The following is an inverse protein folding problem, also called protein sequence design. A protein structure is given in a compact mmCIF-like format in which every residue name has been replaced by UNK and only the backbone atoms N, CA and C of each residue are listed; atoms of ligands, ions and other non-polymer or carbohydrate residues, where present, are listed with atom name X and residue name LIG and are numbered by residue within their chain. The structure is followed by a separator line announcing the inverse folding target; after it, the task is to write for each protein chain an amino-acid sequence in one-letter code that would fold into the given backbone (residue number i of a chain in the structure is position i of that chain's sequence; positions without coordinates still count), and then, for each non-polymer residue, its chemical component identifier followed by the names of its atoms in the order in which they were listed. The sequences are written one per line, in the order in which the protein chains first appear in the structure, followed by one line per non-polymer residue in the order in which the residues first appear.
data_IF_108030575083
#
_entry.id   IF_108030575083
#
_cell.length_a   1.000
_cell.length_b   1.000
_cell.length_c   1.000
_cell.angle_alpha   90.00
_cell.angle_beta   90.00
_cell.angle_gamma   90.00
#
_symmetry.space_group_name_H-M   'P 1'
#
loop_
_entity.id
_entity.type
_entity.pdbx_description
1 polymer ?
#
# COMPACT_ATOMS: atom_id res chain seq x y z
N UNK A 1 -64.55 -11.39 44.36
CA UNK A 1 -64.09 -9.91 43.58
C UNK A 1 -62.46 -10.38 43.83
N UNK A 2 -61.78 -10.31 42.68
CA UNK A 2 -60.77 -9.58 42.31
C UNK A 2 -59.25 -10.36 42.51
N UNK A 3 -58.97 -11.03 41.82
CA UNK A 3 -57.84 -11.38 40.89
C UNK A 3 -56.62 -11.08 41.85
N UNK A 4 -55.60 -12.60 42.33
CA UNK A 4 -53.98 -11.83 41.82
C UNK A 4 -53.28 -12.76 41.10
N UNK A 5 -52.29 -12.78 40.01
CA UNK A 5 -52.25 -13.71 39.02
C UNK A 5 -50.65 -13.59 39.10
N UNK A 6 -50.33 -15.28 38.88
CA UNK A 6 -49.25 -15.88 39.42
C UNK A 6 -47.91 -15.44 38.81
N UNK A 7 -46.33 -15.56 39.15
CA UNK A 7 -45.91 -16.25 37.93
C UNK A 7 -44.56 -17.02 38.82
N UNK A 8 -44.72 -18.59 37.73
CA UNK A 8 -43.77 -19.22 37.62
C UNK A 8 -42.65 -18.93 38.00
N UNK A 9 -41.53 -20.06 38.41
CA UNK A 9 -39.92 -19.71 38.96
C UNK A 9 -39.87 -20.69 37.68
N UNK A 10 -39.35 -20.15 36.53
CA UNK A 10 -37.90 -20.83 35.27
C UNK A 10 -36.97 -20.78 35.70
N UNK A 11 -36.05 -21.77 36.08
CA UNK A 11 -34.34 -22.39 36.21
C UNK A 11 -33.75 -22.09 34.53
N UNK A 12 -33.45 -20.89 34.84
CA UNK A 12 -32.35 -20.88 33.21
C UNK A 12 -30.61 -20.94 33.54
N UNK A 13 -31.01 -22.28 32.73
CA UNK A 13 -29.13 -23.13 32.96
C UNK A 13 -28.68 -22.62 31.69
N UNK A 14 -27.67 -21.78 32.30
CA UNK A 14 -26.63 -20.79 31.30
C UNK A 14 -25.80 -22.06 30.53
N UNK A 15 -25.69 -22.95 29.57
CA UNK A 15 -24.43 -23.61 29.03
C UNK A 15 -23.21 -22.92 28.18
N UNK A 16 -22.50 -22.52 29.25
CA UNK A 16 -21.45 -21.74 28.15
C UNK A 16 -20.81 -22.53 26.74
N UNK A 17 -21.00 -21.84 25.96
CA UNK A 17 -20.02 -22.65 24.85
C UNK A 17 -18.74 -21.93 24.38
N UNK A 18 -17.71 -22.80 25.20
CA UNK A 18 -16.42 -22.21 24.63
C UNK A 18 -16.20 -22.42 23.24
N UNK A 19 -16.21 -21.25 22.13
CA UNK A 19 -15.45 -21.10 20.55
C UNK A 19 -14.17 -21.40 20.73
N UNK A 20 -13.14 -21.86 20.44
CA UNK A 20 -12.02 -21.54 20.25
C UNK A 20 -11.83 -20.60 19.60
N UNK A 21 -11.47 -19.44 19.78
CA UNK A 21 -11.01 -18.42 19.22
C UNK A 21 -9.12 -18.87 18.47
N UNK A 22 -9.08 -19.67 17.09
CA UNK A 22 -8.25 -19.78 17.03
C UNK A 22 -7.76 -18.48 16.22
N UNK A 23 -6.89 -17.89 17.12
CA UNK A 23 -5.39 -16.84 16.30
C UNK A 23 -5.09 -17.09 15.37
N UNK A 24 -4.78 -16.84 14.36
CA UNK A 24 -3.79 -17.42 13.46
C UNK A 24 -2.98 -16.02 13.80
N UNK A 25 -1.44 -16.91 13.99
CA UNK A 25 -0.33 -16.41 14.51
C UNK A 25 0.19 -15.67 12.74
N UNK A 26 -0.08 -14.17 12.32
CA UNK A 26 0.30 -13.47 11.58
C UNK A 26 1.80 -13.64 11.28
N UNK A 27 2.47 -14.84 10.45
CA UNK A 27 3.77 -14.26 10.11
C UNK A 27 4.26 -13.27 9.74
N UNK A 28 4.73 -12.19 10.37
CA UNK A 28 5.80 -11.08 10.35
C UNK A 28 6.99 -11.75 9.41
N UNK A 29 6.63 -11.66 7.95
CA UNK A 29 7.46 -11.33 7.00
C UNK A 29 8.01 -9.92 6.76
N UNK A 30 8.87 -9.82 7.77
CA UNK A 30 9.46 -7.99 7.51
C UNK A 30 9.00 -7.54 5.74
N UNK A 31 7.79 -7.03 5.31
CA UNK A 31 7.65 -6.16 4.14
C UNK A 31 8.64 -5.28 3.82
N UNK A 32 9.43 -5.56 2.59
CA UNK A 32 10.11 -4.59 2.09
C UNK A 32 9.98 -3.50 2.17
N UNK A 33 8.62 -2.70 2.24
CA UNK A 33 8.34 -1.33 2.79
C UNK A 33 8.83 -1.23 4.13
N UNK A 34 8.69 -2.32 5.40
CA UNK A 34 9.35 -2.38 6.73
C UNK A 34 10.78 -1.50 6.76
N UNK A 35 11.32 -2.47 6.09
CA UNK A 35 12.49 -2.32 5.69
C UNK A 35 13.34 -1.31 5.61
N UNK A 36 12.78 -0.24 4.50
CA UNK A 36 13.02 1.14 3.97
C UNK A 36 12.63 2.14 4.37
N UNK A 37 11.61 1.74 5.42
CA UNK A 37 10.69 3.30 6.03
C UNK A 37 9.30 3.28 5.24
N UNK A 38 8.72 3.01 4.65
CA UNK A 38 7.69 3.59 3.38
C UNK A 38 6.59 2.21 3.82
N UNK A 39 5.21 3.10 3.55
CA UNK A 39 4.39 2.49 2.90
C UNK A 39 3.71 2.84 2.17
N UNK A 40 3.10 2.37 0.98
CA UNK A 40 2.52 2.46 0.07
C UNK A 40 1.07 2.48 0.13
N UNK A 41 0.80 4.08 -0.15
CA UNK A 41 -0.41 4.63 0.36
C UNK A 41 -1.79 4.15 -0.84
N UNK A 42 -1.23 4.35 -2.43
CA UNK A 42 -1.68 4.45 -3.58
C UNK A 42 -1.07 4.22 -4.86
N UNK A 43 -1.41 3.07 -5.62
CA UNK A 43 -1.49 2.54 -7.09
C UNK A 43 -2.02 2.73 -7.92
N UNK A 44 -2.23 4.06 -9.02
CA UNK A 44 -3.38 4.11 -9.70
C UNK A 44 -3.33 4.66 -11.04
N UNK A 45 -3.74 4.16 -11.79
CA UNK A 45 -4.00 5.10 -13.66
C UNK A 45 -4.43 6.30 -13.35
N UNK A 46 -3.75 7.53 -13.93
CA UNK A 46 -4.42 9.01 -13.90
C UNK A 46 -4.45 9.21 -15.38
N UNK A 47 -4.54 10.49 -15.69
CA UNK A 47 -4.63 11.06 -17.11
C UNK A 47 -4.82 9.91 -18.19
N UNK A 48 -6.07 9.36 -17.98
CA UNK A 48 -6.85 8.86 -18.93
C UNK A 48 -6.03 7.59 -19.37
N UNK A 49 -5.20 7.14 -18.25
CA UNK A 49 -4.72 6.08 -18.30
C UNK A 49 -3.34 6.14 -19.18
N UNK A 50 -2.70 7.01 -19.38
CA UNK A 50 -1.18 7.82 -19.76
C UNK A 50 -0.36 7.85 -19.27
N UNK A 51 -0.45 7.87 -17.43
CA UNK A 51 0.01 7.92 -16.50
C UNK A 51 0.01 7.06 -14.72
N UNK A 52 1.15 6.84 -14.05
CA UNK A 52 0.59 5.72 -13.07
C UNK A 52 0.95 6.94 -11.72
N UNK A 53 0.36 7.24 -10.78
CA UNK A 53 0.41 8.05 -9.87
C UNK A 53 0.74 6.78 -8.54
N UNK A 54 1.68 7.19 -8.23
CA UNK A 54 2.65 5.94 -6.93
C UNK A 54 2.58 7.15 -5.92
N UNK A 55 2.04 6.83 -5.06
CA UNK A 55 1.83 7.59 -3.32
C UNK A 55 2.22 6.71 -2.44
N UNK A 56 3.34 7.00 -2.16
CA UNK A 56 3.68 6.57 -0.28
C UNK A 56 4.41 7.41 0.40
N UNK A 57 3.71 6.46 1.86
CA UNK A 57 4.19 7.46 2.98
C UNK A 57 5.52 7.45 3.42
N UNK A 58 6.03 8.15 4.41
CA UNK A 58 7.50 7.92 5.21
C UNK A 58 6.95 7.79 6.18
N UNK A 59 7.10 6.68 6.57
CA UNK A 59 6.99 5.98 8.20
C UNK A 59 8.41 6.03 8.97
N UNK A 60 9.54 5.60 8.31
CA UNK A 60 10.85 6.09 9.03
C UNK A 60 11.58 6.83 8.44
N UNK A 61 12.33 8.21 8.11
CA UNK A 61 12.94 9.27 7.55
C UNK A 61 14.21 8.79 7.40
N UNK A 62 15.14 8.19 8.31
CA UNK A 62 16.27 7.72 8.33
C UNK A 62 16.35 6.88 7.57
N UNK A 63 15.71 5.53 7.61
CA UNK A 63 15.72 4.49 6.14
C UNK A 63 15.26 4.94 5.01
N UNK A 64 14.79 5.70 4.49
CA UNK A 64 13.62 6.17 3.04
C UNK A 64 14.77 7.34 2.94
N UNK A 65 15.88 7.82 3.34
CA UNK A 65 16.96 8.64 2.77
C UNK A 65 17.75 8.58 1.38
N UNK A 66 17.57 6.89 1.25
CA UNK A 66 18.10 6.45 -0.10
C UNK A 66 17.38 6.47 -1.34
N UNK A 67 15.88 6.09 -0.78
CA UNK A 67 15.00 6.02 -1.85
C UNK A 67 14.64 7.64 -2.39
N UNK A 68 14.24 8.76 -1.34
CA UNK A 68 14.03 10.14 -1.86
C UNK A 68 15.27 10.95 -2.46
N UNK A 69 16.48 10.37 -2.42
CA UNK A 69 17.65 11.03 -2.70
C UNK A 69 17.54 11.39 -4.33
N UNK A 70 18.26 12.48 -5.04
CA UNK A 70 18.04 12.60 -6.70
C UNK A 70 18.81 11.31 -7.12
N UNK A 71 19.66 10.95 -6.88
CA UNK A 71 20.67 10.02 -7.25
C UNK A 71 19.54 8.87 -8.14
N UNK A 72 18.77 8.70 -7.02
CA UNK A 72 18.10 7.37 -6.93
C UNK A 72 16.98 7.59 -8.17
N UNK A 73 17.06 6.54 -8.97
CA UNK A 73 16.27 6.35 -10.28
C UNK A 73 15.06 5.10 -9.99
N UNK A 74 13.72 5.88 -10.05
CA UNK A 74 12.50 4.93 -10.03
C UNK A 74 12.28 4.38 -11.40
N UNK A 75 11.71 3.51 -11.46
CA UNK A 75 10.70 2.59 -12.35
C UNK A 75 9.75 1.59 -12.17
N UNK A 76 9.02 1.65 -12.53
CA UNK A 76 8.44 0.41 -12.43
C UNK A 76 8.41 -0.58 -13.46
N UNK A 77 8.59 -2.08 -13.29
CA UNK A 77 8.11 -3.02 -14.07
C UNK A 77 6.87 -3.53 -14.46
N UNK A 78 6.01 -3.68 -15.63
CA UNK A 78 5.09 -4.16 -15.89
C UNK A 78 5.18 -5.99 -15.57
N UNK A 79 4.62 -6.79 -14.57
CA UNK A 79 4.45 -7.76 -14.76
C UNK A 79 4.03 -8.31 -15.89
N UNK A 80 3.42 -8.12 -16.94
CA UNK A 80 2.45 -9.07 -17.93
C UNK A 80 3.62 -8.47 -18.93
N UNK A 81 3.78 -7.82 -19.17
CA UNK A 81 5.09 -7.58 -20.20
C UNK A 81 6.24 -7.17 -20.46
N UNK A 82 6.89 -7.24 -19.04
CA UNK A 82 8.45 -7.29 -18.21
C UNK A 82 8.83 -5.66 -18.96
N UNK A 83 8.10 -4.67 -19.27
CA UNK A 83 8.31 -3.55 -19.91
C UNK A 83 8.60 -2.90 -18.51
N UNK A 84 9.79 -1.85 -18.55
CA UNK A 84 10.61 -0.86 -17.62
C UNK A 84 9.80 0.29 -17.76
N UNK A 85 9.03 0.75 -17.32
CA UNK A 85 8.57 2.07 -17.26
C UNK A 85 9.02 3.04 -16.04
N UNK A 86 9.14 4.19 -16.82
CA UNK A 86 10.08 5.53 -16.28
C UNK A 86 9.36 6.59 -15.73
N UNK A 87 9.99 7.35 -14.77
CA UNK A 87 9.51 8.32 -14.09
C UNK A 87 8.99 9.45 -15.61
N UNK A 88 8.08 10.07 -15.32
CA UNK A 88 7.43 11.22 -16.30
C UNK A 88 8.54 11.98 -16.46
N UNK A 89 9.08 13.25 -17.46
CA UNK A 89 9.66 14.00 -17.16
C UNK A 89 8.64 15.07 -18.32
N UNK A 90 8.28 16.26 -17.21
CA UNK A 90 8.36 17.88 -18.17
C UNK A 90 9.28 18.27 -18.21
N UNK A 91 9.25 20.17 -18.34
CA UNK A 91 9.75 20.49 -19.00
C UNK A 91 10.54 21.21 -17.65
N UNK A 92 10.41 21.02 -16.49
CA UNK A 92 10.43 21.28 -14.96
C UNK A 92 11.42 19.83 -14.37
N UNK A 93 11.64 19.04 -15.36
CA UNK A 93 12.31 17.99 -14.82
C UNK A 93 10.80 16.67 -14.38
N UNK A 94 11.73 15.78 -13.66
CA UNK A 94 11.28 14.20 -13.33
C UNK A 94 10.03 14.86 -12.55
N UNK A 95 8.96 14.26 -12.77
CA UNK A 95 7.55 14.16 -11.97
C UNK A 95 7.77 13.45 -10.50
N UNK A 96 8.53 13.59 -9.85
CA UNK A 96 8.89 13.02 -9.08
C UNK A 96 9.24 14.02 -7.78
N UNK A 97 8.80 13.32 -6.26
CA UNK A 97 9.59 14.40 -5.41
C UNK A 97 10.87 13.67 -4.71
N UNK A 98 11.42 14.74 -4.78
CA UNK A 98 13.35 14.15 -3.61
C UNK A 98 13.57 15.27 -2.81
N UNK A 99 14.02 14.72 -1.80
CA UNK A 99 14.37 15.19 -0.75
C UNK A 99 15.49 14.94 0.31
N UNK A 100 16.38 15.94 0.46
CA UNK A 100 17.01 15.12 1.30
C UNK A 100 16.99 15.06 3.11
N UNK A 101 15.79 15.14 3.71
CA UNK A 101 15.23 15.75 4.60
C UNK A 101 13.65 15.02 4.50
N UNK A 102 13.73 13.49 4.39
CA UNK A 102 12.40 13.09 4.82
C UNK A 102 11.59 13.59 5.95
N UNK A 103 10.28 13.76 5.24
CA UNK A 103 9.45 13.80 6.76
C UNK A 103 8.65 13.01 7.29
N UNK A 104 8.52 12.36 8.86
CA UNK A 104 7.71 11.21 9.01
C UNK A 104 6.28 11.96 9.31
N UNK A 105 5.46 10.43 8.36
CA UNK A 105 4.09 10.53 8.13
C UNK A 105 3.56 11.31 6.91
N UNK A 106 4.75 11.83 5.97
CA UNK A 106 4.27 12.47 5.03
C UNK A 106 4.74 11.84 3.98
N UNK A 107 3.10 11.95 2.75
CA UNK A 107 3.28 11.72 1.31
C UNK A 107 4.09 11.85 0.53
N UNK A 108 4.54 11.24 -0.27
CA UNK A 108 5.21 11.67 -1.45
C UNK A 108 4.98 10.88 -2.66
N UNK A 109 5.10 11.67 -3.92
CA UNK A 109 4.73 11.09 -4.98
C UNK A 109 5.75 10.91 -5.98
N UNK A 110 5.51 9.72 -6.84
CA UNK A 110 6.31 9.97 -8.25
C UNK A 110 5.19 9.39 -9.15
N UNK A 111 5.29 9.48 -10.40
CA UNK A 111 4.16 9.77 -11.69
C UNK A 111 5.72 8.93 -12.50
N UNK A 112 4.94 7.96 -13.17
CA UNK A 112 5.28 6.95 -14.24
C UNK A 112 4.70 7.41 -15.36
N UNK A 113 5.45 6.92 -16.85
CA UNK A 113 4.71 7.58 -18.02
C UNK A 113 3.86 6.13 -18.64
N UNK A 114 2.36 5.79 -18.93
CA UNK A 114 1.83 4.71 -19.11
C UNK A 114 1.72 4.77 -20.73
N UNK A 115 2.81 4.36 -21.56
CA UNK A 115 2.66 4.54 -23.05
C UNK A 115 1.96 4.08 -23.32
N UNK A 116 0.52 3.65 -24.58
CA UNK A 116 -0.31 3.12 -24.84
C UNK A 116 -0.95 2.28 -24.07
N UNK A 117 -1.01 3.12 -22.80
CA UNK A 117 -2.10 2.16 -21.46
C UNK A 117 -2.14 1.01 -21.28
N UNK A 118 -0.39 0.26 -21.18
CA UNK A 118 -0.59 -0.77 -21.04
C UNK A 118 -0.86 -1.52 -20.04
N UNK A 119 -0.50 -0.89 -18.58
CA UNK A 119 -0.87 -0.78 -17.50
C UNK A 119 -2.30 -0.23 -17.29
N UNK A 120 -3.14 -1.12 -16.72
CA UNK A 120 -4.58 -0.85 -16.49
C UNK A 120 -4.95 -1.17 -14.66
N UNK A 121 -6.29 -0.65 -14.77
CA UNK A 121 -6.76 -1.35 -13.22
C UNK A 121 -6.56 -2.43 -12.48
N UNK A 122 -6.19 -3.38 -12.03
CA UNK A 122 -6.01 -4.43 -11.12
C UNK A 122 -5.10 -5.36 -12.14
N UNK A 123 -4.02 -4.82 -12.24
CA UNK A 123 -2.43 -5.29 -12.95
C UNK A 123 -1.88 -5.36 -11.74
N UNK A 124 -0.82 -5.99 -12.48
CA UNK A 124 0.25 -6.13 -10.91
C UNK A 124 1.38 -5.07 -12.00
N UNK A 125 2.26 -4.57 -10.85
CA UNK A 125 3.42 -4.12 -11.39
C UNK A 125 4.97 -4.17 -10.05
N UNK A 126 6.22 -4.57 -10.46
CA UNK A 126 6.89 -4.24 -9.56
C UNK A 126 7.38 -2.86 -9.47
N UNK A 127 7.98 -2.41 -8.68
CA UNK A 127 8.07 -0.97 -7.99
C UNK A 127 9.86 -0.96 -7.71
N UNK A 128 10.44 -0.59 -8.43
CA UNK A 128 12.14 -0.48 -8.37
C UNK A 128 12.20 1.31 -7.71
N UNK A 129 13.25 1.13 -6.44
CA UNK A 129 13.62 2.30 -6.12
C UNK A 129 15.26 1.95 -5.97
N UNK A 130 15.76 2.21 -6.80
CA UNK A 130 17.58 1.88 -6.40
C UNK A 130 17.28 0.28 -5.62
N UNK A 131 18.10 -0.06 -4.61
CA UNK A 131 17.54 -1.10 -3.96
C UNK A 131 16.28 -1.61 -3.36
N UNK A 132 15.39 -0.30 -3.39
CA UNK A 132 14.15 -1.36 -2.93
C UNK A 132 13.35 -1.85 -4.23
N UNK A 133 12.89 -3.43 -4.18
CA UNK A 133 12.24 -3.85 -5.00
C UNK A 133 10.89 -4.02 -4.33
N UNK A 134 9.39 -3.54 -4.72
CA UNK A 134 8.45 -4.29 -3.92
C UNK A 134 7.79 -5.05 -5.43
N UNK A 135 7.86 -6.05 -5.22
CA UNK A 135 6.69 -6.96 -6.67
C UNK A 135 5.54 -6.53 -6.05
N UNK A 136 4.53 -7.90 -7.12
CA UNK A 136 3.29 -8.01 -6.53
C UNK A 136 2.22 -6.60 -6.36
N UNK A 137 2.70 -5.39 -6.74
CA UNK A 137 1.76 -4.43 -6.08
C UNK A 137 0.67 -4.16 -7.28
N UNK A 138 -0.42 -4.27 -6.90
CA UNK A 138 -1.67 -4.15 -7.41
C UNK A 138 -2.30 -2.93 -7.75
N UNK A 139 -2.24 -2.32 -9.41
CA UNK A 139 -3.15 -1.33 -9.47
C UNK A 139 -4.24 -0.97 -9.05
N UNK A 140 -4.94 -0.19 -8.79
CA UNK A 140 -6.36 0.24 -8.27
C UNK A 140 -6.99 1.50 -8.96
#
# INVERSE_FOLDING_TARGET
MNRVIKPFAGLVLLWAVAVPVCFADETETQSPQDKWGVEIVMLRTTAQGYMVDFRYRVTDPEKSKPILSRNTKPYLVDQKTGTNIRVATSRFGSMRQTTTAPATNRIYTVLFTNPGQTIKKGDKVTIVMGDLKIEDVAVN
#
